data_IF_007149894801
#
_entry.id   IF_007149894801
#
_cell.length_a   1.000
_cell.length_b   1.000
_cell.length_c   1.000
_cell.angle_alpha   90.00
_cell.angle_beta   90.00
_cell.angle_gamma   90.00
#
_symmetry.space_group_name_H-M   'P 1'
#
loop_
_entity.id
_entity.type
_entity.pdbx_description
1 polymer ?
#
# COMPACT_ATOMS: atom_id res chain seq x y z
N UNK A 1 21.43 8.15 53.04
CA UNK A 1 21.46 8.20 51.80
C UNK A 1 20.97 7.24 51.02
N UNK A 2 19.75 7.20 50.34
CA UNK A 2 19.63 5.71 49.89
C UNK A 2 19.38 6.07 48.06
N UNK A 3 20.62 5.35 47.47
CA UNK A 3 21.13 5.08 46.27
C UNK A 3 19.59 4.43 45.54
N UNK A 4 18.65 5.39 45.12
CA UNK A 4 17.40 4.88 44.44
C UNK A 4 18.04 4.20 43.33
N UNK A 5 18.22 3.31 42.67
CA UNK A 5 18.93 2.76 41.56
C UNK A 5 17.60 1.95 40.98
N UNK A 6 16.55 2.86 40.36
CA UNK A 6 15.74 2.58 39.68
C UNK A 6 15.94 2.00 38.52
N UNK A 7 15.66 0.65 38.85
CA UNK A 7 15.90 -0.84 37.98
C UNK A 7 15.40 -0.41 37.16
N UNK A 8 16.11 0.23 35.45
CA UNK A 8 14.92 0.55 34.10
C UNK A 8 14.80 -0.60 33.44
N UNK A 9 13.69 -1.73 33.81
CA UNK A 9 13.52 -2.65 32.62
C UNK A 9 13.48 -2.16 31.49
N UNK A 10 14.51 -3.81 30.80
CA UNK A 10 15.03 -3.17 29.48
C UNK A 10 13.79 -3.04 28.44
N UNK A 11 13.84 -1.90 27.66
CA UNK A 11 12.60 -1.39 26.93
C UNK A 11 12.25 -2.75 25.94
N UNK A 12 11.00 -3.16 25.77
CA UNK A 12 10.72 -4.48 24.99
C UNK A 12 11.38 -4.09 23.68
N UNK A 13 11.82 -4.91 22.75
CA UNK A 13 12.18 -4.19 21.85
C UNK A 13 11.49 -4.01 20.91
N UNK A 14 11.37 -3.05 20.17
CA UNK A 14 10.53 -2.05 19.56
C UNK A 14 10.58 -2.74 17.94
N UNK A 15 9.45 -3.03 17.44
CA UNK A 15 9.01 -3.95 16.15
C UNK A 15 9.36 -2.83 14.76
N UNK A 16 9.90 -3.27 14.06
CA UNK A 16 10.68 -2.25 12.88
C UNK A 16 9.61 -2.98 11.63
N UNK A 17 9.83 -2.09 10.47
CA UNK A 17 8.85 -3.05 9.39
C UNK A 17 9.71 -4.37 8.83
N UNK A 18 11.24 -4.66 9.00
CA UNK A 18 11.65 -5.82 8.85
C UNK A 18 11.58 -6.82 9.10
N UNK A 19 10.36 -6.63 10.86
CA UNK A 19 10.06 -7.60 11.61
C UNK A 19 8.73 -8.02 10.82
N UNK A 20 7.97 -7.20 9.79
CA UNK A 20 6.46 -7.81 9.73
C UNK A 20 6.80 -8.61 7.90
N UNK A 21 8.38 -8.75 7.33
CA UNK A 21 7.79 -10.14 6.47
C UNK A 21 7.35 -9.35 5.06
N UNK A 22 7.52 -8.10 4.78
CA UNK A 22 7.50 -6.91 3.75
C UNK A 22 9.11 -8.20 2.77
N UNK A 23 8.83 -7.47 1.33
CA UNK A 23 10.09 -7.86 0.60
C UNK A 23 11.11 -6.71 0.65
N UNK A 24 11.96 -7.32 0.33
CA UNK A 24 13.15 -6.86 0.32
C UNK A 24 13.10 -5.07 -0.62
N UNK A 25 12.67 -5.44 -1.66
CA UNK A 25 12.74 -3.68 -2.22
C UNK A 25 11.60 -3.17 -1.69
N UNK A 26 10.94 -3.49 -1.21
CA UNK A 26 9.84 -2.91 -0.51
C UNK A 26 9.87 -2.00 0.78
N UNK A 27 11.11 -3.04 1.74
CA UNK A 27 11.86 -2.14 2.97
C UNK A 27 12.53 -1.39 2.48
N UNK A 28 13.17 -1.34 1.48
CA UNK A 28 14.10 -0.32 0.69
C UNK A 28 13.47 0.89 0.49
N UNK A 29 12.38 1.41 -0.09
CA UNK A 29 11.61 2.14 -0.49
C UNK A 29 10.72 2.96 1.09
N UNK A 30 10.17 1.62 1.95
CA UNK A 30 10.05 2.72 2.88
C UNK A 30 11.03 3.03 3.69
N UNK A 31 12.43 2.62 4.14
CA UNK A 31 13.37 3.38 4.48
C UNK A 31 13.75 4.90 3.53
N UNK A 32 13.48 4.83 2.37
CA UNK A 32 13.76 5.97 1.41
C UNK A 32 12.46 6.87 2.40
N UNK A 33 11.82 6.75 2.54
CA UNK A 33 10.15 7.77 2.30
C UNK A 33 10.74 7.88 4.13
N UNK A 34 11.51 7.28 4.68
CA UNK A 34 11.92 8.36 6.32
C UNK A 34 11.30 7.52 7.20
N UNK A 35 10.15 5.92 6.85
CA UNK A 35 9.82 5.44 7.92
C UNK A 35 11.01 4.48 8.37
N UNK A 36 10.62 4.39 10.32
CA UNK A 36 11.81 3.51 10.82
C UNK A 36 10.63 2.62 11.68
N UNK A 37 9.62 3.10 11.91
CA UNK A 37 8.82 2.46 13.25
C UNK A 37 7.58 2.04 12.36
N UNK A 38 7.15 0.92 12.34
CA UNK A 38 5.52 1.06 11.82
C UNK A 38 4.50 1.63 12.86
N UNK A 39 3.18 1.86 12.82
CA UNK A 39 2.26 2.67 13.55
C UNK A 39 1.12 1.44 14.21
N UNK A 40 0.41 1.46 14.78
CA UNK A 40 0.16 0.66 15.23
C UNK A 40 -0.72 -0.07 14.17
N UNK A 41 -1.58 0.61 13.43
CA UNK A 41 -2.42 -0.33 11.85
C UNK A 41 -1.45 -0.62 11.44
N UNK A 42 -0.25 -0.25 10.90
CA UNK A 42 0.53 -1.00 10.01
C UNK A 42 0.97 -2.12 10.55
N UNK A 43 1.68 -2.10 11.94
CA UNK A 43 2.17 -3.37 12.60
C UNK A 43 0.80 -4.92 12.66
N UNK A 44 -0.63 -4.05 13.17
CA UNK A 44 -1.44 -4.93 13.13
C UNK A 44 -2.04 -5.76 12.30
N UNK A 45 -1.63 -4.94 10.84
CA UNK A 45 -2.40 -5.39 9.46
C UNK A 45 -1.53 -6.03 8.38
N UNK A 46 -0.43 -5.40 8.48
CA UNK A 46 0.83 -6.16 7.36
C UNK A 46 0.96 -7.40 7.70
N UNK A 47 1.40 -8.12 9.00
CA UNK A 47 1.45 -9.88 8.70
C UNK A 47 -0.08 -10.31 8.28
N UNK A 48 -1.08 -10.36 8.56
CA UNK A 48 -2.18 -10.67 8.08
C UNK A 48 -2.30 -11.04 6.72
N UNK A 49 -2.41 -9.49 6.04
CA UNK A 49 -2.50 -9.51 4.93
C UNK A 49 -1.42 -10.03 3.61
N UNK A 50 -0.25 -10.52 4.46
CA UNK A 50 0.57 -11.24 3.62
C UNK A 50 0.45 -12.84 3.98
N UNK A 51 -0.12 -13.27 5.09
CA UNK A 51 -0.29 -14.36 5.44
C UNK A 51 -1.97 -14.72 4.39
N UNK A 52 -2.52 -13.67 3.41
CA UNK A 52 -3.39 -14.29 2.84
C UNK A 52 -5.16 -13.97 3.20
N UNK A 53 -4.50 -13.15 4.54
CA UNK A 53 -6.18 -13.47 5.67
C UNK A 53 -6.71 -11.45 5.03
N UNK A 54 -8.34 -11.54 5.30
CA UNK A 54 -8.92 -10.51 4.99
C UNK A 54 -8.67 -9.59 6.37
N UNK A 55 -8.40 -8.40 6.37
CA UNK A 55 -8.25 -7.47 7.25
C UNK A 55 -9.25 -5.95 7.52
N UNK A 56 -9.81 -5.90 8.55
CA UNK A 56 -11.30 -4.65 8.59
C UNK A 56 -9.98 -3.94 9.99
N UNK A 57 -9.83 -3.07 9.34
CA UNK A 57 -8.77 -1.81 9.95
C UNK A 57 -9.05 -0.51 10.21
N UNK A 58 -9.65 -0.29 11.23
CA UNK A 58 -9.97 1.47 11.66
C UNK A 58 -8.90 2.06 12.37
N UNK A 59 -8.55 3.14 11.95
CA UNK A 59 -7.68 3.80 12.64
C UNK A 59 -7.93 5.58 11.73
N UNK A 60 -7.30 6.72 12.84
CA UNK A 60 -7.57 7.87 12.34
C UNK A 60 -6.57 8.50 11.31
N UNK A 61 -7.25 9.92 10.67
CA UNK A 61 -6.64 10.43 9.58
C UNK A 61 -4.97 10.90 9.95
N UNK A 62 -4.13 10.40 9.13
CA UNK A 62 -2.67 10.87 9.27
C UNK A 62 -1.91 9.44 10.28
N UNK A 63 -2.54 8.06 10.71
CA UNK A 63 -1.79 7.27 10.82
C UNK A 63 -1.44 6.04 10.06
N UNK A 64 -1.38 6.40 9.19
CA UNK A 64 -0.30 5.48 7.80
C UNK A 64 -1.35 4.07 7.21
N UNK A 65 -2.38 4.71 6.92
CA UNK A 65 -3.30 3.73 6.64
C UNK A 65 -2.97 3.15 5.04
N UNK A 66 -2.27 4.37 4.33
CA UNK A 66 -1.99 3.90 2.99
C UNK A 66 -1.09 2.64 3.15
N UNK A 67 -0.13 3.09 3.58
CA UNK A 67 0.86 1.69 3.91
C UNK A 67 0.69 0.80 4.04
N UNK A 68 -0.16 0.53 5.26
CA UNK A 68 -1.10 -0.22 6.08
C UNK A 68 -1.44 -1.44 4.82
N UNK A 69 -2.14 -1.02 3.74
CA UNK A 69 -2.45 -2.04 2.61
C UNK A 69 -1.53 -2.31 1.65
N UNK A 70 -1.21 -0.98 1.36
CA UNK A 70 0.18 -0.70 -0.05
C UNK A 70 1.22 -1.66 0.36
N UNK A 71 2.22 -1.60 1.16
CA UNK A 71 3.27 -2.25 1.27
C UNK A 71 2.93 -3.89 0.98
N UNK A 72 1.49 -4.59 1.58
CA UNK A 72 1.87 -5.73 1.55
C UNK A 72 1.14 -6.12 0.14
N UNK A 73 0.53 -5.05 -0.59
CA UNK A 73 0.15 -5.63 -1.96
C UNK A 73 1.38 -5.13 -2.84
N UNK A 74 2.28 -4.45 -2.92
CA UNK A 74 3.46 -4.48 -3.74
C UNK A 74 4.47 -5.31 -3.59
N UNK A 75 4.78 -5.95 -2.12
CA UNK A 75 5.47 -7.43 -1.70
C UNK A 75 4.68 -9.01 -2.34
N UNK A 76 3.85 -8.72 -2.73
CA UNK A 76 2.93 -9.95 -3.35
C UNK A 76 2.67 -9.79 -5.02
N UNK A 77 3.03 -8.14 -5.11
CA UNK A 77 2.97 -8.78 -6.79
C UNK A 77 3.54 -9.56 -7.33
N UNK A 78 2.97 -10.11 -8.50
CA UNK A 78 3.72 -10.91 -9.63
C UNK A 78 4.38 -10.42 -11.00
N UNK A 79 5.20 -9.40 -10.78
CA UNK A 79 5.57 -8.74 -11.79
C UNK A 79 5.69 -9.05 -13.52
N UNK A 80 5.68 -10.35 -13.68
CA UNK A 80 5.88 -11.14 -15.02
C UNK A 80 4.64 -10.97 -15.38
N UNK A 81 3.59 -10.91 -14.61
CA UNK A 81 1.99 -10.84 -15.21
C UNK A 81 1.25 -9.26 -15.10
N UNK A 82 0.90 -8.83 -16.71
CA UNK A 82 0.62 -7.58 -16.93
C UNK A 82 -0.94 -7.25 -16.90
N UNK A 83 -1.82 -7.81 -16.10
CA UNK A 83 -3.11 -8.11 -15.65
C UNK A 83 -2.91 -7.29 -14.15
N UNK A 84 -4.22 -6.68 -13.37
CA UNK A 84 -4.68 -6.01 -12.78
C UNK A 84 -4.57 -7.08 -11.04
N UNK A 85 -3.84 -7.24 -10.48
CA UNK A 85 -3.65 -8.28 -9.32
C UNK A 85 -4.39 -7.59 -8.01
N UNK A 86 -4.15 -5.81 -7.72
CA UNK A 86 -4.78 -5.28 -6.88
C UNK A 86 -5.77 -4.59 -7.36
N UNK A 87 -6.71 -4.37 -6.44
CA UNK A 87 -7.82 -2.96 -6.93
C UNK A 87 -7.88 -2.43 -5.36
N UNK A 88 -7.88 -1.18 -5.44
CA UNK A 88 -8.66 0.08 -4.10
C UNK A 88 -9.28 0.58 -5.06
N UNK A 89 -10.15 0.76 -3.53
CA UNK A 89 -11.58 1.97 -4.25
C UNK A 89 -10.99 2.88 -3.35
N UNK A 90 -11.62 4.25 -3.63
CA UNK A 90 -11.43 5.79 -3.35
C UNK A 90 -12.32 6.12 -3.36
N UNK A 91 -13.20 7.00 -2.86
CA UNK A 91 -14.62 7.19 -2.46
C UNK A 91 -14.04 8.48 -3.33
N UNK A 92 -12.91 9.56 -4.15
CA UNK A 92 -13.07 10.77 -4.14
C UNK A 92 -12.15 10.25 -5.37
N UNK A 93 -11.94 11.64 -5.79
CA UNK A 93 -10.92 11.60 -7.38
C UNK A 93 -9.57 11.99 -6.64
N UNK A 94 -9.44 13.28 -5.65
CA UNK A 94 -8.61 13.47 -4.79
C UNK A 94 -7.47 12.19 -4.32
N UNK A 95 -8.26 11.60 -3.14
CA UNK A 95 -8.08 10.12 -2.49
C UNK A 95 -7.35 9.40 -3.71
N UNK A 96 -8.41 8.85 -4.38
CA UNK A 96 -7.41 7.68 -5.88
C UNK A 96 -6.10 8.46 -5.78
N UNK A 97 -5.79 9.73 -6.39
CA UNK A 97 -4.50 10.48 -7.06
C UNK A 97 -3.79 10.24 -5.87
N UNK A 98 -3.88 10.49 -4.43
CA UNK A 98 -2.75 10.44 -3.22
C UNK A 98 -2.12 9.12 -3.00
N UNK A 99 -3.55 8.30 -3.21
CA UNK A 99 -3.00 6.31 -3.02
C UNK A 99 -2.12 6.03 -4.17
N UNK A 100 -2.25 6.91 -5.21
CA UNK A 100 -1.55 6.34 -6.29
C UNK A 100 -0.08 6.94 -6.34
N UNK A 101 -0.01 7.78 -5.55
CA UNK A 101 1.05 8.77 -5.39
C UNK A 101 2.18 8.03 -4.14
N UNK A 102 0.92 7.34 -3.36
CA UNK A 102 1.68 6.75 -2.35
C UNK A 102 2.45 5.31 -2.61
N UNK A 103 1.59 4.87 -3.87
CA UNK A 103 2.18 3.33 -3.75
C UNK A 103 3.52 3.37 -4.99
N UNK A 104 3.45 4.52 -5.51
CA UNK A 104 4.48 4.84 -6.51
C UNK A 104 5.77 5.21 -5.86
N UNK A 105 6.00 5.79 -4.61
CA UNK A 105 6.89 6.14 -3.74
C UNK A 105 7.18 4.64 -3.19
N UNK A 106 6.17 3.81 -2.11
CA UNK A 106 6.65 2.26 -2.10
C UNK A 106 7.35 1.63 -2.83
N UNK A 107 6.69 1.90 -4.10
CA UNK A 107 7.39 0.59 -5.50
C UNK A 107 8.83 1.05 -6.21
N UNK A 108 9.19 2.62 -5.54
CA UNK A 108 10.29 3.07 -5.73
C UNK A 108 11.55 2.03 -6.84
N UNK A 109 11.67 0.91 -5.84
CA UNK A 109 12.60 -0.09 -5.58
C UNK A 109 12.27 -1.47 -6.46
N UNK A 110 10.56 -1.47 -6.74
CA UNK A 110 10.49 -1.99 -7.89
C UNK A 110 10.58 -1.95 -9.35
N UNK A 111 10.88 -3.11 -9.93
CA UNK A 111 11.41 -2.62 -11.32
C UNK A 111 10.02 -3.10 -12.35
N UNK A 112 9.11 -2.02 -12.92
CA UNK A 112 8.21 -2.26 -13.40
C UNK A 112 6.68 -1.99 -13.47
N UNK A 113 6.68 -2.13 -12.25
CA UNK A 113 5.20 -1.64 -11.47
C UNK A 113 4.95 -0.90 -11.72
N UNK A 114 3.44 -0.87 -12.60
CA UNK A 114 2.53 0.10 -12.98
C UNK A 114 1.31 0.20 -12.14
N UNK A 115 0.89 1.52 -11.55
CA UNK A 115 -0.21 1.61 -10.92
C UNK A 115 -1.18 2.47 -11.76
N UNK A 116 -2.11 2.46 -12.19
CA UNK A 116 -3.07 3.34 -12.29
C UNK A 116 -4.31 3.76 -12.07
N UNK A 117 -4.78 5.09 -11.57
CA UNK A 117 -6.17 5.53 -11.51
C UNK A 117 -7.10 5.97 -12.29
N UNK A 118 -8.18 5.39 -12.23
CA UNK A 118 -8.94 5.46 -12.85
C UNK A 118 -10.73 5.85 -12.23
N UNK A 119 -10.72 7.53 -12.76
CA UNK A 119 -11.69 8.09 -12.31
C UNK A 119 -12.10 8.80 -12.93
N UNK A 120 -13.54 9.59 -13.06
CA UNK A 120 -14.21 9.97 -13.98
C UNK A 120 -13.99 11.96 -14.20
N UNK A 121 -14.56 11.70 -15.29
CA UNK A 121 -13.39 13.80 -15.87
C UNK A 121 -12.58 13.21 -16.78
N UNK A 122 -11.98 12.07 -16.72
CA UNK A 122 -10.66 11.72 -17.80
C UNK A 122 -11.16 10.72 -18.64
N UNK A 123 -10.39 11.13 -19.47
CA UNK A 123 -10.71 10.67 -20.86
C UNK A 123 -11.32 8.94 -21.03
N UNK A 124 -12.18 8.21 -21.43
CA UNK A 124 -12.10 6.86 -21.17
C UNK A 124 -11.44 6.44 -21.93
N UNK A 125 -10.93 6.52 -23.09
CA UNK A 125 -9.90 5.76 -23.94
C UNK A 125 -8.36 5.88 -23.56
N UNK A 126 -7.70 6.69 -22.80
CA UNK A 126 -6.68 6.73 -22.64
C UNK A 126 -6.58 5.64 -21.21
N UNK A 127 -7.50 5.79 -20.44
CA UNK A 127 -7.53 4.68 -19.16
C UNK A 127 -7.65 3.55 -20.01
N UNK A 128 -8.71 3.41 -20.83
CA UNK A 128 -8.23 1.20 -21.37
C UNK A 128 -7.25 1.51 -22.52
N UNK A 129 -6.61 2.22 -22.84
CA UNK A 129 -5.27 2.21 -23.73
C UNK A 129 -4.15 1.58 -22.53
N UNK A 130 -3.93 2.27 -21.46
CA UNK A 130 -3.19 2.25 -19.99
C UNK A 130 -3.71 0.61 -19.71
N UNK A 131 -4.82 0.28 -19.35
CA UNK A 131 -4.99 -0.91 -19.04
C UNK A 131 -4.93 -2.48 -20.31
N UNK A 132 -4.96 -2.12 -21.16
CA UNK A 132 -4.17 -2.97 -22.27
C UNK A 132 -2.51 -2.79 -22.47
N UNK A 133 -1.81 -2.29 -22.02
CA UNK A 133 -0.48 -2.06 -22.21
C UNK A 133 0.19 -2.59 -20.94
N UNK A 134 -1.03 -3.15 -19.76
CA UNK A 134 -0.45 -3.73 -18.59
C UNK A 134 -0.68 -3.04 -17.82
N UNK A 135 -1.44 -3.46 -16.26
CA UNK A 135 -1.09 -2.59 -15.16
C UNK A 135 -1.01 -3.72 -14.14
N UNK A 136 -0.61 -3.23 -12.76
CA UNK A 136 -0.61 -4.55 -11.53
C UNK A 136 -1.86 -3.97 -10.51
N UNK A 137 -1.47 -2.70 -10.40
CA UNK A 137 -2.71 -1.81 -9.48
C UNK A 137 -3.56 -1.00 -10.01
N UNK A 138 -4.95 -1.25 -9.74
CA UNK A 138 -5.81 -0.38 -10.26
C UNK A 138 -6.21 0.61 -8.91
N UNK A 139 -6.66 1.67 -8.67
CA UNK A 139 -6.51 2.39 -7.68
C UNK A 139 -8.07 3.64 -8.44
N UNK A 140 -9.24 3.43 -8.02
CA UNK A 140 -10.40 4.37 -8.61
C UNK A 140 -11.56 4.25 -7.66
N UNK A 141 -12.19 5.27 -8.42
CA UNK A 141 -13.16 5.97 -8.07
C UNK A 141 -14.33 4.55 -8.16
N UNK A 142 -15.20 4.61 -7.58
CA UNK A 142 -16.41 3.64 -7.10
C UNK A 142 -16.94 3.23 -8.92
N UNK A 143 -17.35 4.28 -9.03
CA UNK A 143 -18.72 4.70 -10.32
C UNK A 143 -17.59 4.02 -11.51
N UNK A 144 -16.47 4.99 -11.73
CA UNK A 144 -15.65 4.39 -12.80
C UNK A 144 -15.04 3.22 -13.03
N UNK A 145 -14.98 2.71 -11.44
CA UNK A 145 -14.19 1.06 -11.99
C UNK A 145 -15.37 0.15 -12.07
N UNK A 146 -16.46 0.44 -11.38
CA UNK A 146 -17.88 -0.12 -12.62
C UNK A 146 -17.96 0.07 -14.23
N UNK A 147 -17.84 0.77 -14.57
CA UNK A 147 -18.31 0.92 -15.78
C UNK A 147 -17.04 0.50 -16.71
N UNK A 148 -15.71 0.45 -15.98
CA UNK A 148 -14.81 -0.57 -17.14
C UNK A 148 -14.89 -1.58 -17.03
N UNK A 149 -15.14 -1.73 -15.89
CA UNK A 149 -15.17 -3.46 -15.41
C UNK A 149 -16.33 -4.19 -16.35
N UNK A 150 -17.12 -3.56 -16.56
CA UNK A 150 -18.73 -4.41 -17.69
C UNK A 150 -17.85 -4.30 -18.59
N UNK A 151 -17.06 -4.07 -19.56
CA UNK A 151 -16.71 -4.07 -20.52
C UNK A 151 -14.98 -4.41 -20.46
N UNK A 152 -14.35 -4.72 -19.58
CA UNK A 152 -12.38 -4.48 -19.75
C UNK A 152 -11.90 -5.31 -18.85
N UNK A 153 -12.64 -5.44 -17.60
CA UNK A 153 -11.94 -6.27 -16.38
C UNK A 153 -12.57 -7.83 -16.39
#
# INVERSE_FOLDING_TARGET
MTSDTADEAPAAPTLTFADLGLDDAVLKAVKDVGYETPSAIQAATIPPLLAGRDVLGTAQTGTGKTAAFALPILSQLDLSQKTPQALVLAPTRELALQVCEAFESYAARLRGVHVLPVYGGQGYGQQLSALRRGVHVVVGTPGRIMAVSYTHL
#
